data_IF_751028784970
#
_entry.id   IF_751028784970
#
_cell.length_a   1.000
_cell.length_b   1.000
_cell.length_c   1.000
_cell.angle_alpha   90.00
_cell.angle_beta   90.00
_cell.angle_gamma   90.00
#
_symmetry.space_group_name_H-M   'P 1'
#
loop_
_entity.id
_entity.type
_entity.pdbx_description
1 polymer ?
#
# COMPACT_ATOMS: atom_id res chain seq x y z
N UNK A 1 10.05 -5.31 9.82
CA UNK A 1 10.04 -6.64 9.38
C UNK A 1 11.95 -6.14 9.20
N UNK A 2 12.94 -7.08 9.96
CA UNK A 2 14.57 -6.54 9.40
C UNK A 2 14.62 -7.77 8.85
N UNK A 3 15.88 -7.80 8.33
CA UNK A 3 16.46 -9.05 7.07
C UNK A 3 17.20 -8.23 6.25
N UNK A 4 18.86 -8.93 5.74
CA UNK A 4 19.19 -8.83 4.84
C UNK A 4 18.87 -8.25 3.41
N UNK A 5 19.18 -7.60 2.39
CA UNK A 5 18.91 -7.13 1.36
C UNK A 5 18.50 -9.05 0.44
N UNK A 6 17.22 -8.93 -0.34
CA UNK A 6 17.13 -10.10 -0.77
C UNK A 6 16.46 -11.46 0.30
N UNK A 7 16.40 -11.00 1.19
CA UNK A 7 14.85 -11.25 2.82
C UNK A 7 13.53 -11.26 2.00
N UNK A 8 13.51 -10.85 1.34
CA UNK A 8 11.93 -10.95 0.48
C UNK A 8 11.08 -9.78 1.37
N UNK A 9 11.70 -8.71 2.07
CA UNK A 9 10.99 -7.57 2.66
C UNK A 9 10.28 -6.90 2.25
N UNK A 10 10.44 -6.32 0.86
CA UNK A 10 9.81 -5.61 -0.31
C UNK A 10 8.94 -6.20 -0.95
N UNK A 11 9.28 -7.80 -0.91
CA UNK A 11 7.97 -8.63 -1.85
C UNK A 11 6.64 -9.53 -0.66
N UNK A 12 6.95 -9.02 0.48
CA UNK A 12 6.05 -9.07 1.71
C UNK A 12 5.34 -7.84 1.54
N UNK A 13 6.22 -6.40 1.79
CA UNK A 13 5.06 -5.22 1.77
C UNK A 13 4.52 -5.05 0.59
N UNK A 14 4.79 -5.78 -0.60
CA UNK A 14 3.94 -5.72 -1.88
C UNK A 14 2.69 -6.45 -1.98
N UNK A 15 3.37 -8.02 -1.59
CA UNK A 15 1.80 -9.05 -0.69
C UNK A 15 1.00 -7.96 0.21
N UNK A 16 1.23 -7.51 1.08
CA UNK A 16 0.41 -6.79 1.74
C UNK A 16 -0.54 -5.67 1.70
N UNK A 17 0.79 -5.09 0.42
CA UNK A 17 -0.42 -3.54 -0.05
C UNK A 17 -1.19 -4.12 -1.20
N UNK A 18 -0.98 -5.39 -2.02
CA UNK A 18 -1.99 -6.21 -2.96
C UNK A 18 -1.33 -5.45 -4.43
N UNK A 19 0.02 -5.26 -4.65
CA UNK A 19 0.59 -5.34 -5.45
C UNK A 19 1.21 -6.64 -6.09
N UNK A 20 1.56 -7.79 -5.21
CA UNK A 20 1.64 -8.75 -5.60
C UNK A 20 0.81 -9.98 -4.90
N UNK A 21 0.65 -10.81 -5.66
CA UNK A 21 -0.39 -12.53 -5.57
C UNK A 21 0.65 -12.92 -4.49
N UNK A 22 -0.38 -13.42 -3.89
CA UNK A 22 0.27 -14.51 -2.58
C UNK A 22 -0.04 -16.39 -3.64
N UNK A 23 1.05 -16.90 -3.32
CA UNK A 23 1.12 -18.32 -3.99
C UNK A 23 -0.14 -19.24 -3.20
N UNK A 24 0.14 -18.91 -1.93
CA UNK A 24 -0.78 -19.77 -0.73
C UNK A 24 -1.27 -19.01 0.75
N UNK A 25 -1.38 -19.19 1.17
CA UNK A 25 -2.26 -18.48 2.99
C UNK A 25 -3.30 -17.32 2.61
N UNK A 26 -3.40 -16.51 3.50
CA UNK A 26 -4.00 -15.53 3.78
C UNK A 26 -3.45 -14.50 4.20
N UNK A 27 -4.03 -13.56 3.74
CA UNK A 27 -3.76 -11.82 4.64
C UNK A 27 -5.10 -11.10 5.05
N UNK A 28 -4.87 -11.37 6.40
CA UNK A 28 -6.19 -10.68 7.06
C UNK A 28 -5.81 -9.02 7.58
N UNK A 29 -6.66 -7.85 7.19
CA UNK A 29 -6.21 -7.01 7.87
C UNK A 29 -7.83 -6.65 8.41
N UNK A 30 -7.53 -5.95 9.79
CA UNK A 30 -8.66 -5.64 10.52
C UNK A 30 -9.73 -6.80 10.00
N UNK A 31 -10.00 -8.17 10.28
CA UNK A 31 -10.64 -9.17 10.29
C UNK A 31 -10.96 -9.46 9.11
N UNK A 32 -10.70 -8.34 7.89
CA UNK A 32 -11.17 -8.94 6.61
C UNK A 32 -10.31 -9.80 5.84
N UNK A 33 -9.98 -10.63 5.37
CA UNK A 33 -9.65 -11.73 4.18
C UNK A 33 -9.16 -10.52 3.08
N UNK A 34 -8.34 -9.75 3.11
CA UNK A 34 -8.15 -9.14 1.91
C UNK A 34 -7.04 -9.82 0.53
N UNK A 35 -6.77 -11.24 1.06
CA UNK A 35 -5.43 -11.87 0.21
C UNK A 35 -5.83 -11.76 -1.66
N UNK A 36 -7.20 -11.66 -1.96
CA UNK A 36 -7.26 -11.06 -3.67
C UNK A 36 -7.55 -10.04 -3.78
N UNK A 37 -7.94 -8.86 -2.84
CA UNK A 37 -8.49 -7.71 -2.88
C UNK A 37 -7.34 -6.96 -3.53
N UNK A 38 -7.47 -6.13 -4.80
CA UNK A 38 -6.48 -5.15 -5.59
C UNK A 38 -5.91 -4.21 -4.31
N UNK A 39 -5.27 -3.45 -4.71
CA UNK A 39 -4.31 -2.37 -3.89
C UNK A 39 -5.49 -1.45 -3.50
N UNK A 40 -6.09 -0.73 -4.62
CA UNK A 40 -7.39 0.60 -4.51
C UNK A 40 -8.26 -0.13 -3.55
N UNK A 41 -8.64 -1.64 -3.49
CA UNK A 41 -9.76 -1.90 -2.70
C UNK A 41 -9.19 -1.88 -0.80
N UNK A 42 -7.87 -1.77 -0.77
CA UNK A 42 -7.20 -2.25 0.66
C UNK A 42 -6.86 -0.95 0.99
N UNK A 43 -6.78 0.66 0.03
CA UNK A 43 -6.52 1.64 0.44
C UNK A 43 -7.03 2.27 1.00
N UNK A 44 -7.90 1.90 1.94
CA UNK A 44 -8.82 2.67 3.38
C UNK A 44 -8.68 1.78 4.39
N UNK A 45 -7.44 1.04 4.12
CA UNK A 45 -6.98 -0.20 5.40
C UNK A 45 -5.10 -0.20 5.49
N UNK A 46 -4.99 0.03 4.28
CA UNK A 46 -3.43 -0.49 4.06
C UNK A 46 -2.70 1.11 3.75
N UNK A 47 -1.96 1.56 3.96
CA UNK A 47 -1.09 2.58 3.84
C UNK A 47 -0.07 2.24 3.80
N UNK A 48 1.07 3.05 2.86
CA UNK A 48 2.52 2.49 2.01
C UNK A 48 3.10 3.63 2.18
N UNK A 49 4.22 3.47 3.01
CA UNK A 49 5.57 4.45 2.83
C UNK A 49 6.41 3.83 1.98
N UNK A 50 6.77 4.44 1.21
CA UNK A 50 7.91 3.91 -0.10
C UNK A 50 9.67 4.41 0.34
N UNK A 51 10.23 3.19 0.11
CA UNK A 51 11.77 3.91 0.02
C UNK A 51 12.19 4.79 -0.51
N UNK A 52 12.14 5.22 -1.63
CA UNK A 52 11.78 5.97 -2.73
C UNK A 52 10.55 7.09 -1.91
N UNK A 53 10.56 8.27 -1.36
CA UNK A 53 9.61 9.09 -1.13
C UNK A 53 9.07 9.66 -2.54
N UNK A 54 9.49 9.78 -3.63
CA UNK A 54 8.89 10.18 -4.67
C UNK A 54 8.08 9.16 -5.13
N UNK A 55 7.93 8.03 -5.07
CA UNK A 55 6.88 6.89 -5.40
C UNK A 55 5.88 7.01 -4.99
N UNK A 56 5.97 7.67 -3.18
CA UNK A 56 4.66 8.18 -2.66
C UNK A 56 3.68 9.47 -3.02
N UNK A 57 4.56 10.36 -3.65
CA UNK A 57 3.84 11.61 -3.54
C UNK A 57 4.10 12.32 -5.21
N UNK A 58 3.32 13.37 -5.46
CA UNK A 58 3.40 13.55 -6.28
C UNK A 58 4.19 15.05 -6.36
N UNK A 59 5.63 15.26 -7.67
CA UNK A 59 6.73 16.42 -7.58
C UNK A 59 5.29 17.36 -8.24
N UNK A 60 4.71 17.56 -8.56
CA UNK A 60 3.76 18.29 -9.52
C UNK A 60 2.61 19.03 -8.40
N UNK A 61 2.76 18.40 -7.51
CA UNK A 61 1.50 19.46 -7.00
C UNK A 61 2.31 20.19 -5.75
N UNK A 62 1.43 20.93 -5.11
CA UNK A 62 1.57 21.63 -3.89
C UNK A 62 2.01 20.68 -2.68
N UNK A 63 2.59 20.91 -1.30
CA UNK A 63 2.40 19.91 -0.28
C UNK A 63 1.10 19.88 0.15
N UNK A 64 0.18 20.72 0.40
CA UNK A 64 -1.19 21.01 0.34
C UNK A 64 -1.66 19.98 -0.52
N UNK A 65 -1.82 19.86 -1.71
CA UNK A 65 -2.59 18.78 -2.62
C UNK A 65 -1.97 17.68 -2.22
N UNK A 66 -0.82 17.28 -1.80
CA UNK A 66 -0.23 16.12 -1.74
C UNK A 66 -0.64 15.02 -0.41
N UNK A 67 -0.99 16.02 0.39
CA UNK A 67 -1.91 15.85 1.94
C UNK A 67 -3.37 15.64 1.42
N UNK A 68 -3.66 16.69 0.60
CA UNK A 68 -5.74 16.47 0.40
C UNK A 68 -5.60 14.78 -0.60
N UNK A 69 -4.58 14.34 -1.15
CA UNK A 69 -4.72 12.95 -1.97
C UNK A 69 -4.35 12.14 -0.64
N UNK A 70 -3.92 12.09 0.72
CA UNK A 70 -3.72 11.44 1.34
C UNK A 70 -4.74 11.45 2.00
N UNK A 71 -5.37 12.41 2.58
CA UNK A 71 -6.67 12.36 3.47
C UNK A 71 -7.89 11.51 2.86
N UNK A 72 -7.96 11.79 1.12
CA UNK A 72 -8.86 11.13 0.60
C UNK A 72 -8.90 10.08 -0.08
N UNK A 73 -7.27 8.99 0.81
CA UNK A 73 -7.47 7.81 0.16
C UNK A 73 -8.53 6.83 0.96
N UNK A 74 -8.78 5.97 -0.05
CA UNK A 74 -9.78 5.35 -0.08
C UNK A 74 -11.40 5.33 -0.66
N UNK A 75 -11.59 6.93 -0.13
CA UNK A 75 -13.05 7.36 -0.47
C UNK A 75 -13.34 6.97 -2.14
N UNK A 76 -14.50 6.51 -1.93
CA UNK A 76 -14.90 7.01 -3.54
C UNK A 76 -14.73 8.06 -4.39
N UNK A 77 -14.29 8.34 -5.10
CA UNK A 77 -14.28 9.49 -6.42
C UNK A 77 -15.90 10.04 -6.65
N UNK A 78 -16.54 10.82 -6.34
CA UNK A 78 -17.27 11.62 -6.93
C UNK A 78 -17.46 11.35 -8.27
#
# INVERSE_FOLDING_TARGET
VIGSNGAGKSTFLNALAGEVMVDSGQIIVDNLDVTRLPTHKRAARVARVFQDPLAGTCENLSIEENLALAIKRGQSRG
#
